data_IF_936503947064
#
_entry.id   IF_936503947064
#
_cell.length_a   1.000
_cell.length_b   1.000
_cell.length_c   1.000
_cell.angle_alpha   90.00
_cell.angle_beta   90.00
_cell.angle_gamma   90.00
#
_symmetry.space_group_name_H-M   'P 1'
#
loop_
_entity.id
_entity.type
_entity.pdbx_description
1 polymer ?
#
# COMPACT_ATOMS: atom_id res chain seq x y z
N UNK A 1 -49.67 106.39 30.03
CA UNK A 1 -50.16 104.88 30.14
C UNK A 1 -50.64 104.67 28.99
N UNK A 2 -51.67 105.61 28.16
CA UNK A 2 -52.66 105.04 26.71
C UNK A 2 -52.10 104.62 25.52
N UNK A 3 -50.22 105.66 25.61
CA UNK A 3 -49.62 104.83 24.48
C UNK A 3 -48.92 103.46 24.49
N UNK A 4 -48.38 103.25 26.07
CA UNK A 4 -48.22 102.02 26.31
C UNK A 4 -49.17 100.89 25.85
N UNK A 5 -50.47 100.58 26.42
CA UNK A 5 -51.23 100.35 26.32
C UNK A 5 -51.22 100.07 24.45
N UNK A 6 -51.15 100.76 23.82
CA UNK A 6 -51.67 100.91 22.57
C UNK A 6 -50.33 100.17 22.14
N UNK A 7 -49.30 100.24 22.31
CA UNK A 7 -47.87 99.52 21.69
C UNK A 7 -47.98 97.94 22.02
N UNK A 8 -48.56 97.52 23.64
CA UNK A 8 -48.26 96.53 23.72
C UNK A 8 -49.41 95.45 23.24
N UNK A 9 -50.62 96.48 22.98
CA UNK A 9 -51.81 95.73 22.60
C UNK A 9 -51.32 95.09 21.12
N UNK A 10 -50.65 96.30 20.24
CA UNK A 10 -50.59 95.86 18.85
C UNK A 10 -49.15 94.56 18.83
N UNK A 11 -48.10 95.09 19.64
CA UNK A 11 -47.14 94.03 20.09
C UNK A 11 -47.77 92.61 20.80
N UNK A 12 -48.84 92.18 21.61
CA UNK A 12 -49.55 90.81 21.75
C UNK A 12 -50.45 90.02 20.26
N UNK A 13 -51.06 91.31 19.44
CA UNK A 13 -51.67 91.11 18.27
C UNK A 13 -50.93 90.48 17.37
N UNK A 14 -49.35 91.39 16.96
CA UNK A 14 -48.42 90.81 16.11
C UNK A 14 -47.63 89.28 16.64
N UNK A 15 -47.52 89.02 17.69
CA UNK A 15 -46.99 87.86 18.77
C UNK A 15 -47.66 86.70 18.51
N UNK A 16 -49.24 86.96 18.71
CA UNK A 16 -50.03 85.80 18.10
C UNK A 16 -50.01 85.60 16.35
N UNK A 17 -50.03 86.40 15.79
CA UNK A 17 -50.42 86.33 14.19
C UNK A 17 -48.97 85.60 13.96
N UNK A 18 -47.84 85.70 14.37
CA UNK A 18 -46.18 85.57 13.91
C UNK A 18 -46.60 83.86 14.89
N UNK A 19 -47.12 83.80 15.74
CA UNK A 19 -47.38 82.37 16.51
C UNK A 19 -45.98 82.50 17.46
N UNK A 20 -45.41 83.43 17.67
CA UNK A 20 -44.57 83.42 19.40
C UNK A 20 -44.67 83.51 20.10
N UNK A 21 -44.84 82.55 20.85
CA UNK A 21 -45.52 82.49 22.17
C UNK A 21 -44.89 82.77 23.32
N UNK A 22 -43.21 83.11 23.26
CA UNK A 22 -42.46 83.89 24.38
C UNK A 22 -42.52 85.11 23.89
N UNK A 23 -42.84 85.87 23.20
CA UNK A 23 -43.49 87.29 22.96
C UNK A 23 -44.83 87.90 23.72
N UNK A 24 -45.87 86.87 22.80
CA UNK A 24 -47.01 86.77 23.19
C UNK A 24 -47.33 86.55 25.00
N UNK A 25 -46.50 86.01 25.85
CA UNK A 25 -46.65 86.14 26.92
C UNK A 25 -45.71 87.22 27.73
N UNK A 26 -44.85 87.35 27.13
CA UNK A 26 -44.19 88.89 27.50
C UNK A 26 -44.84 89.92 27.50
N UNK A 27 -45.73 90.14 26.65
CA UNK A 27 -46.71 91.47 25.65
C UNK A 27 -47.80 91.50 27.00
N UNK A 28 -48.51 89.75 26.98
CA UNK A 28 -49.63 89.90 28.01
C UNK A 28 -49.36 90.01 29.64
N UNK A 29 -48.29 89.64 30.09
CA UNK A 29 -47.76 89.97 31.55
C UNK A 29 -47.36 91.21 31.65
N UNK A 30 -46.69 92.05 30.91
CA UNK A 30 -46.72 93.69 30.71
C UNK A 30 -48.02 94.19 30.35
N UNK A 31 -48.88 93.94 29.31
CA UNK A 31 -50.57 94.19 29.42
C UNK A 31 -50.85 94.03 30.83
N UNK A 32 -50.89 93.19 31.52
CA UNK A 32 -51.40 92.55 32.87
C UNK A 32 -50.92 93.72 33.68
N UNK A 33 -49.78 93.92 34.21
CA UNK A 33 -48.57 94.92 35.03
C UNK A 33 -49.34 96.09 34.74
N UNK A 34 -49.68 96.49 33.50
CA UNK A 34 -50.05 97.77 33.70
C UNK A 34 -51.40 98.32 33.34
N UNK A 35 -52.41 97.48 33.24
CA UNK A 35 -54.00 97.32 33.78
C UNK A 35 -53.85 96.92 35.09
N UNK A 36 -52.96 96.21 36.12
CA UNK A 36 -52.87 96.77 37.47
C UNK A 36 -53.08 97.98 37.90
N UNK A 37 -51.64 98.55 37.15
CA UNK A 37 -51.54 99.88 37.82
C UNK A 37 -52.63 101.03 37.28
N UNK A 38 -53.19 100.90 36.17
CA UNK A 38 -54.21 101.59 35.64
C UNK A 38 -55.70 101.17 36.41
N UNK A 39 -55.55 100.74 37.42
CA UNK A 39 -57.03 100.19 38.59
C UNK A 39 -57.63 99.37 37.65
N UNK A 40 -57.43 98.66 36.51
CA UNK A 40 -57.92 98.30 35.60
C UNK A 40 -58.38 96.14 35.82
N UNK A 41 -58.68 96.18 36.68
CA UNK A 41 -58.44 94.58 37.64
C UNK A 41 -58.93 93.39 37.02
N UNK A 42 -59.98 93.64 36.29
CA UNK A 42 -61.17 92.18 35.39
C UNK A 42 -59.79 92.27 33.96
N UNK A 43 -59.45 93.21 33.70
CA UNK A 43 -58.63 92.81 32.35
C UNK A 43 -57.08 92.55 32.83
N UNK A 44 -56.33 93.16 33.86
CA UNK A 44 -55.15 92.31 34.00
C UNK A 44 -55.57 91.09 34.57
N UNK A 45 -56.92 90.48 34.91
CA UNK A 45 -56.20 89.17 35.54
C UNK A 45 -56.71 88.44 34.04
N UNK A 46 -57.44 88.78 33.25
CA UNK A 46 -57.66 88.08 31.74
C UNK A 46 -56.00 87.88 31.42
N UNK A 47 -55.45 89.38 31.06
CA UNK A 47 -54.33 89.11 30.65
C UNK A 47 -53.14 88.43 31.54
N UNK A 48 -53.17 88.14 32.39
CA UNK A 48 -52.16 87.54 33.26
C UNK A 48 -52.93 85.22 33.27
N UNK A 49 -54.25 85.33 33.45
CA UNK A 49 -54.34 84.03 32.97
C UNK A 49 -53.65 83.79 31.49
N UNK A 50 -53.84 84.30 30.35
CA UNK A 50 -53.56 84.58 28.97
C UNK A 50 -51.55 84.42 29.43
N UNK A 51 -51.09 85.07 30.04
CA UNK A 51 -49.43 85.20 30.69
C UNK A 51 -49.51 83.90 30.62
N UNK A 52 -49.83 83.34 32.12
CA UNK A 52 -49.99 81.91 32.43
C UNK A 52 -49.80 80.46 31.30
N UNK A 53 -51.39 80.73 30.63
CA UNK A 53 -51.36 79.74 29.61
C UNK A 53 -50.38 79.55 28.75
N UNK A 54 -49.79 80.40 28.24
CA UNK A 54 -48.06 80.78 26.92
C UNK A 54 -47.17 80.21 28.28
N UNK A 55 -46.86 80.76 29.50
CA UNK A 55 -46.00 80.40 29.82
C UNK A 55 -45.84 79.00 29.85
N UNK A 56 -46.88 78.36 30.42
CA UNK A 56 -47.39 76.54 30.73
C UNK A 56 -46.95 76.12 29.28
N UNK A 57 -47.52 76.62 28.25
CA UNK A 57 -47.07 76.04 26.75
C UNK A 57 -45.57 75.99 26.75
N UNK A 58 -44.73 77.40 26.87
CA UNK A 58 -43.58 76.83 26.41
C UNK A 58 -42.46 76.26 27.70
N UNK A 59 -43.04 75.93 28.92
CA UNK A 59 -42.37 75.51 29.41
C UNK A 59 -42.41 73.66 29.24
N UNK A 60 -43.68 73.38 29.12
CA UNK A 60 -44.17 72.31 28.56
C UNK A 60 -43.46 71.47 27.03
N UNK A 61 -43.22 72.49 26.12
CA UNK A 61 -42.85 72.36 24.71
C UNK A 61 -40.82 71.93 24.94
N UNK A 62 -40.52 73.18 26.26
CA UNK A 62 -39.47 72.77 26.68
C UNK A 62 -39.11 71.30 27.34
N UNK A 63 -39.81 71.16 27.74
CA UNK A 63 -39.67 69.78 28.98
C UNK A 63 -39.94 68.55 27.90
N UNK A 64 -40.68 68.92 27.24
CA UNK A 64 -40.59 67.47 25.79
C UNK A 64 -39.68 67.65 24.90
N UNK A 65 -38.87 68.98 24.63
CA UNK A 65 -37.71 68.70 23.70
C UNK A 65 -37.02 67.99 24.35
N UNK A 66 -36.46 68.63 25.69
CA UNK A 66 -35.37 67.65 26.56
C UNK A 66 -36.03 66.42 26.76
N UNK A 67 -36.95 65.60 27.09
CA UNK A 67 -37.26 64.46 27.27
C UNK A 67 -37.34 63.60 25.90
N UNK A 68 -37.33 64.22 25.08
CA UNK A 68 -36.76 63.25 23.37
C UNK A 68 -35.10 63.40 23.02
N UNK A 69 -34.83 64.27 23.65
CA UNK A 69 -33.18 64.38 23.38
C UNK A 69 -33.00 63.77 23.75
N UNK A 70 -33.57 63.29 25.52
CA UNK A 70 -32.72 62.55 26.56
C UNK A 70 -33.17 61.10 26.00
N UNK A 71 -33.80 60.94 25.33
CA UNK A 71 -34.17 59.27 25.02
C UNK A 71 -33.58 59.33 23.95
N UNK A 72 -33.03 60.16 22.92
CA UNK A 72 -32.46 59.95 21.44
C UNK A 72 -31.23 59.44 22.42
N UNK A 73 -30.31 60.39 23.51
CA UNK A 73 -29.09 60.27 23.74
C UNK A 73 -29.17 58.83 24.13
N UNK A 74 -29.86 58.28 25.03
CA UNK A 74 -29.92 56.99 25.65
C UNK A 74 -29.95 55.63 24.68
N UNK A 75 -30.99 55.80 23.47
CA UNK A 75 -30.97 54.99 22.54
C UNK A 75 -29.68 55.21 21.58
N UNK A 76 -29.21 56.23 21.62
CA UNK A 76 -27.58 56.20 20.95
C UNK A 76 -26.77 55.87 21.76
N UNK A 77 -26.42 55.80 23.19
CA UNK A 77 -25.26 54.95 23.85
C UNK A 77 -25.77 53.55 23.85
N UNK A 78 -26.98 53.39 24.02
CA UNK A 78 -27.40 51.73 24.14
C UNK A 78 -27.27 50.87 22.73
N UNK A 79 -27.44 51.79 21.62
CA UNK A 79 -26.88 51.38 20.57
C UNK A 79 -25.68 50.78 20.05
N UNK A 80 -24.42 52.44 20.76
CA UNK A 80 -23.02 52.18 20.55
C UNK A 80 -22.38 50.86 21.34
N UNK A 81 -22.81 50.72 22.73
CA UNK A 81 -22.71 49.32 23.29
C UNK A 81 -23.24 48.09 22.56
N UNK A 82 -24.32 48.29 22.74
CA UNK A 82 -24.38 46.54 21.66
C UNK A 82 -23.87 46.54 19.94
N UNK A 83 -23.14 47.25 19.62
CA UNK A 83 -22.43 47.08 18.13
C UNK A 83 -20.85 46.94 19.34
N UNK A 84 -20.45 47.86 20.22
CA UNK A 84 -19.26 47.19 20.45
C UNK A 84 -19.30 45.58 21.19
N UNK A 85 -20.41 45.30 21.85
CA UNK A 85 -20.75 43.94 22.11
C UNK A 85 -20.68 43.19 20.89
N UNK A 86 -20.85 43.45 19.80
CA UNK A 86 -20.84 42.41 18.67
C UNK A 86 -19.59 42.67 17.78
N UNK A 87 -19.01 43.53 17.76
CA UNK A 87 -17.66 44.10 17.42
C UNK A 87 -16.77 42.94 18.20
N UNK A 88 -16.61 42.80 19.43
CA UNK A 88 -16.03 42.39 20.20
C UNK A 88 -16.74 40.14 20.40
N UNK A 89 -17.90 39.98 20.15
CA UNK A 89 -18.36 38.68 19.47
C UNK A 89 -17.43 38.46 18.17
N UNK A 90 -17.47 39.27 17.09
CA UNK A 90 -16.67 39.04 16.19
C UNK A 90 -15.02 38.73 16.25
N UNK A 91 -14.97 39.62 16.59
CA UNK A 91 -13.10 39.15 17.01
C UNK A 91 -12.77 38.21 17.64
N UNK A 92 -13.61 37.65 18.53
CA UNK A 92 -13.62 36.28 19.22
C UNK A 92 -14.08 35.26 18.28
N UNK A 93 -15.20 35.48 17.91
CA UNK A 93 -15.25 34.15 16.48
C UNK A 93 -14.70 33.86 15.67
N UNK A 94 -13.78 34.84 14.63
CA UNK A 94 -12.60 35.25 13.91
C UNK A 94 -11.46 34.53 14.40
N UNK A 95 -11.06 34.90 15.96
CA UNK A 95 -9.89 33.94 16.53
C UNK A 95 -9.80 32.69 16.78
N UNK A 96 -11.15 32.28 16.92
CA UNK A 96 -11.87 30.93 17.45
C UNK A 96 -11.36 29.89 15.91
N UNK A 97 -11.98 30.89 14.76
CA UNK A 97 -11.90 29.72 13.14
C UNK A 97 -10.45 30.32 12.92
N UNK A 98 -9.66 31.56 12.60
CA UNK A 98 -8.61 31.44 12.23
C UNK A 98 -7.26 29.79 13.14
N UNK A 99 -7.75 29.70 14.58
CA UNK A 99 -7.34 28.68 15.07
C UNK A 99 -7.57 27.12 14.84
N UNK A 100 -9.02 27.22 14.33
CA UNK A 100 -9.55 26.04 13.92
C UNK A 100 -8.99 25.89 12.83
N UNK A 101 -8.67 26.34 11.73
CA UNK A 101 -8.40 26.36 10.19
C UNK A 101 -6.67 26.19 10.53
N UNK A 102 -6.05 26.79 11.41
CA UNK A 102 -4.39 26.32 11.48
C UNK A 102 -4.56 25.16 11.79
N UNK A 103 -5.14 24.58 12.75
CA UNK A 103 -5.25 22.54 13.43
C UNK A 103 -5.67 22.01 12.00
N UNK A 104 -6.74 22.81 11.36
CA UNK A 104 -7.01 21.35 10.10
C UNK A 104 -5.83 21.64 9.35
N UNK A 105 -5.10 22.18 8.85
CA UNK A 105 -4.00 22.27 8.06
C UNK A 105 -2.91 21.84 8.33
N UNK A 106 -3.05 21.67 9.88
CA UNK A 106 -1.94 20.68 10.81
C UNK A 106 -2.16 19.37 10.36
N UNK A 107 -3.38 19.25 10.80
CA UNK A 107 -3.96 17.59 10.43
C UNK A 107 -3.70 17.22 8.97
N UNK A 108 -4.22 18.09 8.12
CA UNK A 108 -3.62 17.63 6.38
C UNK A 108 -2.34 17.64 6.26
N UNK A 109 -1.25 18.26 6.62
CA UNK A 109 0.07 17.76 6.78
C UNK A 109 0.91 16.41 7.03
N UNK A 110 -0.10 16.62 8.14
CA UNK A 110 0.45 15.11 9.37
C UNK A 110 0.28 14.07 8.20
N UNK A 111 -1.40 13.47 7.36
CA UNK A 111 -1.74 13.04 7.51
C UNK A 111 -0.91 12.95 6.03
N UNK A 112 -0.85 13.94 5.12
CA UNK A 112 -0.22 13.65 4.18
C UNK A 112 1.30 13.11 3.91
N UNK A 113 2.24 13.78 5.25
CA UNK A 113 3.56 12.74 5.47
C UNK A 113 2.90 11.18 6.03
N UNK A 114 2.18 11.14 6.42
CA UNK A 114 2.06 9.29 6.56
C UNK A 114 1.36 8.86 5.77
N UNK A 115 0.88 9.30 5.02
CA UNK A 115 0.40 8.41 3.50
C UNK A 115 1.58 8.47 2.75
N UNK A 116 2.57 9.58 2.81
CA UNK A 116 3.85 9.46 1.80
C UNK A 116 4.73 8.45 2.54
N UNK A 117 4.82 8.04 3.80
CA UNK A 117 5.77 7.55 4.23
C UNK A 117 5.08 5.88 4.28
N UNK A 118 4.11 5.60 4.62
CA UNK A 118 3.13 4.22 4.05
C UNK A 118 3.83 4.01 3.06
N UNK A 119 3.64 4.92 2.09
CA UNK A 119 3.86 4.65 0.52
C UNK A 119 5.40 4.32 0.08
N UNK A 120 6.52 4.95 0.86
CA UNK A 120 8.18 4.64 0.90
C UNK A 120 7.99 3.30 1.16
N UNK A 121 7.42 2.90 2.13
CA UNK A 121 8.00 1.56 3.35
C UNK A 121 7.36 0.32 2.40
N UNK A 122 6.00 0.65 1.37
CA UNK A 122 5.87 -0.36 0.56
C UNK A 122 6.62 -0.08 -0.78
N UNK A 123 6.68 0.63 -1.18
CA UNK A 123 7.83 0.20 -2.55
C UNK A 123 9.33 -0.51 -1.88
N UNK A 124 9.46 0.31 -1.02
CA UNK A 124 11.09 -0.44 -0.24
C UNK A 124 11.02 -1.43 0.43
N UNK A 125 9.70 -2.41 0.65
CA UNK A 125 9.31 -3.75 0.77
C UNK A 125 9.06 -4.44 -0.52
N UNK A 126 8.28 -4.16 -1.62
CA UNK A 126 8.46 -4.73 -2.86
C UNK A 126 9.89 -4.79 -3.18
N UNK A 127 10.91 -3.37 -3.00
CA UNK A 127 12.02 -3.43 -3.70
C UNK A 127 13.38 -4.29 -3.57
N UNK A 128 12.94 -4.98 -1.57
CA UNK A 128 13.67 -5.39 -0.81
C UNK A 128 13.13 -6.99 -1.23
N UNK A 129 12.31 -7.11 -1.60
CA UNK A 129 11.67 -8.76 -1.82
C UNK A 129 11.73 -9.04 -3.35
N UNK A 130 12.05 -8.24 -4.15
CA UNK A 130 12.46 -8.73 -5.26
C UNK A 130 13.88 -9.02 -5.86
N UNK A 131 14.72 -7.88 -4.43
CA UNK A 131 16.22 -7.76 -4.58
C UNK A 131 16.48 -9.47 -4.30
N UNK A 132 15.52 -10.33 -2.84
CA UNK A 132 16.04 -11.19 -2.06
C UNK A 132 15.56 -12.25 -3.21
N UNK A 133 14.71 -11.91 -4.04
CA UNK A 133 14.13 -13.22 -5.29
C UNK A 133 15.52 -13.12 -5.91
N UNK A 134 16.17 -12.00 -6.57
CA UNK A 134 17.15 -12.00 -7.68
C UNK A 134 18.04 -12.33 -7.32
N UNK A 135 18.56 -12.37 -5.36
CA UNK A 135 19.66 -12.65 -4.57
C UNK A 135 19.63 -14.24 -4.81
N UNK A 136 18.36 -14.99 -4.49
CA UNK A 136 18.15 -16.48 -4.28
C UNK A 136 17.86 -17.07 -5.75
N UNK A 137 17.50 -16.29 -6.28
CA UNK A 137 17.55 -17.08 -8.19
C UNK A 137 19.47 -17.41 -8.47
N UNK A 138 20.02 -16.24 -8.34
CA UNK A 138 21.44 -15.98 -8.47
C UNK A 138 22.44 -17.61 -7.41
N UNK A 139 22.02 -17.35 -6.32
CA UNK A 139 22.48 -18.39 -5.26
C UNK A 139 21.97 -20.10 -5.37
N UNK A 140 20.92 -19.96 -6.56
CA UNK A 140 20.19 -21.15 -6.68
C UNK A 140 21.20 -21.46 -8.25
N UNK A 141 21.23 -20.68 -8.81
CA UNK A 141 21.95 -20.47 -10.20
C UNK A 141 23.76 -21.17 -10.15
N UNK A 142 24.51 -20.44 -8.80
CA UNK A 142 25.87 -21.21 -8.53
C UNK A 142 25.57 -22.24 -7.68
N UNK A 143 24.15 -22.78 -7.38
CA UNK A 143 24.52 -23.60 -6.80
C UNK A 143 24.09 -25.00 -7.37
N UNK A 144 23.43 -24.96 -8.33
CA UNK A 144 22.49 -25.56 -9.65
C UNK A 144 24.32 -25.84 -10.83
N UNK A 145 24.84 -25.22 -10.86
CA UNK A 145 26.01 -25.46 -11.33
C UNK A 145 27.14 -25.86 -10.62
N UNK A 146 26.63 -27.07 -9.77
CA UNK A 146 27.59 -27.87 -9.17
C UNK A 146 29.17 -27.69 -9.94
N UNK A 147 30.49 -26.99 -9.05
CA UNK A 147 31.46 -27.12 -9.31
C UNK A 147 32.26 -28.25 -9.77
N UNK A 148 31.82 -29.39 -8.74
CA UNK A 148 32.35 -30.44 -8.62
C UNK A 148 31.89 -31.25 -10.09
N UNK A 149 30.64 -31.26 -10.93
CA UNK A 149 30.16 -31.52 -12.07
C UNK A 149 30.73 -31.20 -12.87
N UNK A 150 31.05 -29.64 -12.90
CA UNK A 150 32.06 -29.22 -14.56
C UNK A 150 33.55 -29.47 -14.03
N UNK A 151 34.09 -29.80 -12.96
CA UNK A 151 35.59 -30.23 -12.64
C UNK A 151 35.58 -31.60 -13.24
N UNK A 152 34.55 -32.42 -12.67
CA UNK A 152 34.21 -34.01 -12.98
C UNK A 152 33.96 -33.99 -14.27
N UNK A 153 33.71 -33.08 -15.40
CA UNK A 153 33.11 -33.64 -16.83
C UNK A 153 34.05 -33.00 -17.32
N UNK A 154 35.50 -31.83 -16.70
CA UNK A 154 36.72 -31.75 -17.21
C UNK A 154 37.75 -32.57 -17.36
N UNK A 155 37.76 -33.44 -16.69
CA UNK A 155 38.57 -34.39 -16.02
C UNK A 155 38.11 -35.40 -16.88
N UNK A 156 36.91 -35.92 -17.48
CA UNK A 156 36.24 -37.25 -18.47
C UNK A 156 36.60 -36.66 -19.64
N UNK A 157 36.84 -34.98 -20.23
CA UNK A 157 36.78 -35.39 -20.87
C UNK A 157 38.99 -34.80 -21.28
N UNK A 158 40.00 -34.87 -20.22
CA UNK A 158 41.08 -35.16 -20.11
C UNK A 158 41.14 -36.33 -20.32
N UNK A 159 41.10 -37.61 -19.96
CA UNK A 159 40.83 -38.63 -19.66
C UNK A 159 40.70 -38.93 -21.25
N UNK A 160 39.69 -38.61 -22.03
CA UNK A 160 39.38 -39.13 -23.60
C UNK A 160 40.51 -38.25 -24.64
N UNK A 161 40.84 -37.39 -24.51
CA UNK A 161 41.89 -36.34 -24.93
C UNK A 161 43.05 -37.39 -24.58
N UNK A 162 43.90 -37.94 -23.20
CA UNK A 162 44.52 -38.56 -23.18
C UNK A 162 44.84 -39.58 -23.86
N UNK A 163 43.67 -40.78 -23.90
CA UNK A 163 43.47 -41.98 -24.48
C UNK A 163 43.39 -41.83 -26.31
N UNK A 164 43.49 -40.53 -26.97
CA UNK A 164 43.20 -40.07 -27.97
C UNK A 164 42.16 -40.74 -28.61
N UNK A 165 40.93 -40.90 -28.16
CA UNK A 165 39.73 -40.68 -28.33
C UNK A 165 38.67 -40.11 -28.72
N UNK A 166 39.02 -39.39 -29.91
CA UNK A 166 38.47 -38.36 -30.53
C UNK A 166 36.81 -38.07 -30.91
N UNK A 167 36.12 -39.14 -30.77
CA UNK A 167 34.92 -39.38 -30.64
C UNK A 167 34.13 -39.13 -29.67
N UNK A 168 34.80 -40.13 -28.91
CA UNK A 168 33.89 -39.40 -27.00
C UNK A 168 34.46 -38.30 -26.91
N UNK A 169 35.69 -37.92 -27.32
CA UNK A 169 35.76 -36.11 -26.54
C UNK A 169 34.77 -35.09 -27.35
N UNK A 170 34.50 -35.53 -28.45
CA UNK A 170 33.84 -34.56 -29.49
C UNK A 170 32.27 -34.77 -28.66
N UNK A 171 31.97 -35.79 -28.65
CA UNK A 171 30.56 -36.35 -27.89
C UNK A 171 30.31 -35.48 -26.83
N UNK A 172 31.04 -36.15 -25.77
CA UNK A 172 31.06 -35.58 -24.35
C UNK A 172 30.97 -33.73 -24.89
N UNK A 173 31.98 -33.30 -25.09
CA UNK A 173 32.04 -31.41 -25.16
C UNK A 173 30.90 -30.86 -25.69
N UNK A 174 30.34 -31.81 -26.96
CA UNK A 174 28.76 -31.51 -27.71
C UNK A 174 27.43 -31.79 -26.66
N UNK A 175 27.87 -32.81 -26.01
CA UNK A 175 26.49 -32.96 -25.07
C UNK A 175 26.58 -31.79 -23.42
N UNK A 176 27.50 -31.83 -23.69
CA UNK A 176 27.96 -31.06 -22.12
C UNK A 176 27.48 -29.50 -22.64
N UNK A 177 28.08 -28.94 -23.46
CA UNK A 177 27.68 -27.92 -24.18
C UNK A 177 26.11 -27.41 -24.63
N UNK A 178 25.47 -28.27 -25.31
CA UNK A 178 23.98 -28.50 -25.29
C UNK A 178 23.37 -28.21 -23.80
N UNK A 179 24.06 -29.40 -22.68
CA UNK A 179 23.17 -29.07 -21.15
C UNK A 179 23.47 -27.51 -20.68
N UNK A 180 24.64 -27.30 -20.96
CA UNK A 180 24.62 -26.07 -20.09
C UNK A 180 24.16 -24.57 -20.49
N UNK A 181 24.13 -24.75 -22.13
CA UNK A 181 22.89 -23.84 -22.77
C UNK A 181 21.78 -23.81 -22.54
N UNK A 182 21.06 -25.33 -22.43
CA UNK A 182 19.69 -25.58 -21.82
C UNK A 182 19.67 -25.06 -20.16
N UNK A 183 20.28 -25.30 -19.78
CA UNK A 183 20.19 -24.96 -17.99
C UNK A 183 20.30 -23.37 -18.03
N UNK A 184 21.46 -22.82 -18.71
CA UNK A 184 21.43 -21.33 -18.35
C UNK A 184 20.44 -20.82 -18.77
N UNK A 185 19.58 -21.28 -20.39
CA UNK A 185 18.04 -20.36 -21.13
C UNK A 185 17.39 -20.71 -20.32
N UNK A 186 16.99 -21.85 -19.71
CA UNK A 186 16.12 -22.06 -18.76
C UNK A 186 16.14 -21.82 -17.16
N UNK A 187 17.25 -21.54 -16.57
CA UNK A 187 17.37 -21.32 -15.38
C UNK A 187 16.82 -19.57 -14.95
N UNK A 188 16.09 -19.21 -15.94
CA UNK A 188 15.81 -17.79 -15.89
C UNK A 188 13.83 -17.78 -15.81
N UNK A 189 13.73 -18.76 -16.36
CA UNK A 189 12.13 -19.10 -16.17
C UNK A 189 11.90 -20.03 -14.57
N UNK A 190 10.42 -18.90 -13.70
CA UNK A 190 10.04 -19.47 -13.00
C UNK A 190 9.47 -20.87 -12.95
N UNK A 191 9.16 -21.30 -14.67
CA UNK A 191 8.23 -22.56 -14.35
C UNK A 191 8.65 -22.90 -16.46
N UNK A 192 9.05 -23.92 -16.67
CA UNK A 192 9.49 -24.54 -17.71
C UNK A 192 8.60 -25.81 -18.16
N UNK A 193 8.63 -26.21 -19.60
CA UNK A 193 7.53 -27.54 -19.66
C UNK A 193 8.88 -28.84 -19.37
N UNK A 194 7.49 -29.83 -18.87
CA UNK A 194 7.64 -31.21 -18.58
C UNK A 194 8.65 -31.73 -19.48
N UNK A 195 8.54 -31.46 -20.75
CA UNK A 195 9.23 -31.72 -21.74
C UNK A 195 10.90 -31.46 -21.64
N UNK A 196 11.08 -29.83 -21.09
CA UNK A 196 12.43 -29.37 -21.07
C UNK A 196 12.78 -30.23 -19.96
N UNK A 197 11.68 -30.18 -19.19
CA UNK A 197 13.06 -31.20 -17.97
C UNK A 197 13.43 -32.36 -18.18
N UNK A 198 12.58 -32.93 -18.68
CA UNK A 198 12.80 -34.21 -19.58
C UNK A 198 13.92 -34.22 -20.61
N UNK A 199 13.77 -33.31 -20.91
CA UNK A 199 15.62 -32.93 -21.84
C UNK A 199 17.17 -32.66 -21.21
N UNK A 200 16.62 -32.18 -20.05
CA UNK A 200 17.68 -31.69 -19.18
C UNK A 200 17.91 -32.72 -18.41
N UNK A 201 17.16 -33.52 -17.79
CA UNK A 201 17.93 -34.75 -17.41
C UNK A 201 18.57 -36.22 -18.58
N UNK A 202 17.75 -36.28 -19.25
CA UNK A 202 18.54 -36.86 -20.62
C UNK A 202 19.51 -36.89 -20.62
N UNK A 203 20.28 -34.90 -21.29
CA UNK A 203 21.77 -34.97 -21.31
C UNK A 203 22.17 -35.10 -20.32
N UNK A 204 21.63 -34.78 -18.79
CA UNK A 204 22.77 -35.10 -17.51
C UNK A 204 22.94 -36.58 -17.32
N UNK A 205 22.03 -37.34 -17.62
CA UNK A 205 22.01 -38.49 -17.72
C UNK A 205 23.35 -39.36 -18.81
N UNK A 206 22.99 -39.05 -19.69
CA UNK A 206 23.97 -39.19 -21.07
C UNK A 206 25.34 -39.09 -20.46
N UNK A 207 25.78 -37.57 -19.92
CA UNK A 207 26.79 -37.28 -19.90
C UNK A 207 27.68 -38.25 -18.82
N UNK A 208 26.63 -38.45 -17.28
CA UNK A 208 27.32 -39.33 -16.42
C UNK A 208 27.48 -40.63 -16.86
N UNK A 209 26.95 -41.05 -17.79
CA UNK A 209 27.32 -42.66 -18.66
C UNK A 209 28.46 -42.58 -19.21
N UNK A 210 28.30 -41.44 -20.21
CA UNK A 210 29.81 -41.34 -20.77
C UNK A 210 30.96 -41.24 -19.63
N UNK A 211 30.82 -40.72 -18.72
CA UNK A 211 31.72 -40.51 -17.31
C UNK A 211 32.15 -41.96 -16.67
N UNK A 212 31.00 -42.75 -16.44
CA UNK A 212 31.45 -43.53 -15.84
C UNK A 212 31.95 -45.02 -16.91
N UNK A 213 33.03 -45.71 -16.03
CA UNK A 213 34.07 -46.52 -17.06
C UNK A 213 32.62 -48.11 -17.00
N UNK A 214 32.10 -47.96 -16.32
CA UNK A 214 30.62 -49.09 -16.56
C UNK A 214 29.28 -48.08 -16.65
N UNK A 215 28.68 -48.69 -17.79
CA UNK A 215 27.30 -48.04 -17.63
C UNK A 215 26.32 -48.28 -16.78
N UNK A 216 25.93 -47.14 -16.24
CA UNK A 216 24.43 -47.55 -15.30
C UNK A 216 23.18 -47.73 -16.10
N UNK A 217 22.34 -48.73 -16.15
CA UNK A 217 20.91 -47.84 -16.92
C UNK A 217 19.88 -46.95 -16.13
N UNK A 218 19.34 -46.14 -17.08
CA UNK A 218 18.36 -44.95 -16.72
C UNK A 218 16.88 -45.17 -17.55
N UNK A 219 16.46 -45.22 -16.67
CA UNK A 219 14.81 -44.71 -17.85
C UNK A 219 13.99 -43.73 -17.38
N UNK A 220 13.14 -42.58 -18.15
CA UNK A 220 12.53 -41.43 -17.91
C UNK A 220 11.27 -41.66 -18.57
N UNK A 221 10.22 -41.96 -17.53
CA UNK A 221 9.12 -42.30 -17.92
C UNK A 221 8.12 -41.02 -17.29
N UNK A 222 7.34 -40.98 -18.52
CA UNK A 222 6.21 -39.65 -18.29
C UNK A 222 4.99 -40.34 -18.60
N UNK A 223 4.20 -40.20 -17.86
CA UNK A 223 2.49 -40.85 -17.63
C UNK A 223 2.50 -39.79 -19.09
N UNK A 224 1.31 -40.92 -19.85
CA UNK A 224 1.20 -40.68 -21.18
C UNK A 224 0.19 -39.58 -20.77
N UNK A 225 -0.65 -39.49 -20.12
CA UNK A 225 -1.68 -38.15 -19.56
C UNK A 225 -1.02 -36.66 -19.47
N UNK A 226 0.00 -36.70 -19.00
CA UNK A 226 0.63 -35.83 -18.40
C UNK A 226 1.87 -35.47 -19.81
N UNK A 227 2.11 -36.02 -20.48
CA UNK A 227 2.39 -36.02 -22.40
C UNK A 227 1.67 -34.72 -23.26
N UNK A 228 -0.07 -35.30 -23.02
CA UNK A 228 -0.86 -34.62 -23.96
C UNK A 228 -0.63 -33.05 -23.26
N UNK A 229 -0.72 -32.72 -22.04
CA UNK A 229 -0.71 -31.79 -21.40
C UNK A 229 0.14 -30.76 -21.47
N UNK A 230 0.27 -29.57 -21.53
CA UNK A 230 1.31 -28.90 -21.51
C UNK A 230 1.48 -27.97 -19.98
N UNK A 231 2.18 -29.74 -19.27
CA UNK A 231 2.17 -29.44 -17.85
C UNK A 231 3.60 -28.65 -17.71
N UNK A 232 3.17 -27.56 -17.24
CA UNK A 232 4.55 -26.60 -15.83
C UNK A 232 5.76 -27.21 -14.72
N UNK A 233 6.55 -27.15 -15.02
CA UNK A 233 7.23 -27.98 -13.64
C UNK A 233 8.41 -26.33 -13.46
N UNK A 234 9.02 -26.49 -11.92
CA UNK A 234 9.91 -25.50 -11.58
C UNK A 234 11.39 -26.07 -12.18
N UNK A 235 12.04 -25.14 -12.97
CA UNK A 235 13.57 -25.68 -13.46
C UNK A 235 14.21 -26.46 -12.49
N UNK A 236 14.75 -27.63 -13.08
CA UNK A 236 15.61 -28.37 -12.61
C UNK A 236 15.34 -28.91 -11.13
N UNK A 237 13.90 -29.27 -10.80
CA UNK A 237 13.45 -29.55 -9.41
C UNK A 237 13.67 -30.87 -9.10
N UNK A 238 13.77 -31.44 -10.44
CA UNK A 238 14.63 -33.45 -10.13
C UNK A 238 15.88 -33.36 -10.28
N UNK A 239 16.75 -32.54 -10.82
CA UNK A 239 17.89 -32.93 -10.75
C UNK A 239 18.60 -33.02 -9.43
N UNK A 240 18.84 -32.15 -8.34
CA UNK A 240 19.45 -32.71 -7.05
C UNK A 240 19.29 -34.43 -6.57
N UNK A 241 17.97 -34.47 -7.12
CA UNK A 241 17.97 -36.31 -6.43
C UNK A 241 18.79 -37.40 -7.64
N UNK A 242 18.57 -36.64 -8.60
CA UNK A 242 18.95 -37.38 -10.19
C UNK A 242 20.62 -37.74 -9.64
N UNK A 243 21.25 -36.32 -9.68
CA UNK A 243 22.67 -36.16 -9.13
C UNK A 243 23.13 -37.18 -7.89
N UNK A 244 21.67 -37.04 -7.03
CA UNK A 244 22.37 -38.23 -5.81
C UNK A 244 22.06 -39.49 -6.21
N UNK A 245 21.19 -39.95 -6.63
CA UNK A 245 21.40 -41.57 -7.13
C UNK A 245 22.26 -41.63 -8.06
N UNK A 246 22.80 -41.05 -8.90
CA UNK A 246 23.88 -41.43 -10.05
C UNK A 246 25.48 -40.94 -8.85
N UNK A 247 25.64 -40.04 -8.15
CA UNK A 247 27.05 -40.29 -7.72
C UNK A 247 27.07 -40.68 -6.28
N UNK A 248 25.82 -41.23 -5.69
CA UNK A 248 25.85 -41.33 -4.58
C UNK A 248 25.14 -42.95 -4.01
N UNK A 249 24.33 -43.39 -4.59
CA UNK A 249 23.51 -44.27 -4.61
C UNK A 249 24.33 -45.31 -5.86
N UNK A 250 24.65 -45.24 -7.01
CA UNK A 250 25.04 -46.36 -7.95
C UNK A 250 26.38 -46.33 -7.73
N UNK A 251 27.24 -44.96 -7.88
CA UNK A 251 28.55 -45.36 -7.91
C UNK A 251 29.36 -46.35 -8.15
N UNK A 252 29.31 -46.65 -6.56
CA UNK A 252 30.18 -47.78 -6.44
C UNK A 252 29.49 -49.50 -6.40
N UNK A 253 28.37 -49.35 -7.31
CA UNK A 253 28.23 -50.72 -7.24
C UNK A 253 28.88 -51.10 -8.74
N UNK A 254 29.65 -52.05 -8.47
CA UNK A 254 29.83 -53.02 -9.52
C UNK A 254 29.03 -53.60 -10.14
N UNK A 255 28.58 -53.57 -11.58
CA UNK A 255 27.56 -53.96 -12.51
C UNK A 255 26.02 -53.42 -11.92
N UNK A 256 25.91 -53.00 -12.56
CA UNK A 256 23.89 -52.55 -12.55
C UNK A 256 23.35 -51.71 -11.90
N UNK A 257 24.46 -50.30 -11.86
CA UNK A 257 23.21 -49.26 -11.47
C UNK A 257 22.28 -49.41 -12.27
N UNK A 258 21.45 -49.01 -11.64
CA UNK A 258 19.80 -48.39 -12.23
C UNK A 258 19.55 -47.36 -11.64
N UNK A 259 18.38 -46.22 -12.35
CA UNK A 259 18.39 -44.71 -11.76
C UNK A 259 16.84 -45.23 -12.17
N UNK A 260 15.80 -44.52 -12.24
CA UNK A 260 14.37 -44.81 -12.40
C UNK A 260 13.87 -43.62 -12.29
N UNK A 261 13.28 -42.34 -13.56
CA UNK A 261 12.59 -41.48 -13.06
C UNK A 261 11.36 -41.56 -13.75
N UNK A 262 10.28 -41.43 -12.72
CA UNK A 262 8.81 -41.37 -13.21
C UNK A 262 7.37 -39.98 -12.89
N UNK A 263 7.48 -39.87 -14.23
CA UNK A 263 6.79 -38.45 -13.83
C UNK A 263 4.78 -38.98 -13.76
N UNK A 264 4.31 -38.69 -12.77
CA UNK A 264 3.00 -39.51 -12.89
C UNK A 264 2.38 -38.23 -12.69
N UNK A 265 0.72 -38.65 -13.00
CA UNK A 265 -0.76 -37.35 -12.35
C UNK A 265 -1.25 -38.66 -11.28
N UNK A 266 -1.24 -37.82 -10.07
CA UNK A 266 -2.29 -38.45 -9.30
C UNK A 266 -3.41 -37.39 -8.71
N UNK A 267 -4.39 -37.23 -9.70
CA UNK A 267 -5.53 -36.15 -9.27
C UNK A 267 -5.35 -35.03 -9.87
N UNK A 268 -5.10 -34.11 -9.36
CA UNK A 268 -4.65 -32.38 -9.25
C UNK A 268 -3.21 -32.31 -8.93
N UNK A 269 -2.39 -33.69 -8.50
CA UNK A 269 -1.34 -33.41 -8.31
C UNK A 269 0.01 -34.19 -9.32
N UNK A 270 0.88 -33.49 -9.95
CA UNK A 270 1.85 -34.12 -10.58
C UNK A 270 3.23 -34.96 -9.20
N UNK A 271 3.14 -35.71 -9.17
CA UNK A 271 4.46 -36.64 -8.81
C UNK A 271 5.19 -37.15 -9.30
N UNK A 272 6.55 -36.44 -8.69
CA UNK A 272 8.06 -36.93 -9.67
C UNK A 272 8.66 -37.93 -8.55
N UNK A 273 8.81 -39.50 -9.00
CA UNK A 273 9.34 -40.58 -8.21
C UNK A 273 11.14 -40.37 -8.62
N UNK A 274 12.39 -40.29 -8.37
CA UNK A 274 13.35 -40.94 -8.48
C UNK A 274 13.70 -42.42 -7.81
N UNK A 275 14.12 -43.06 -8.48
CA UNK A 275 14.55 -44.56 -7.89
C UNK A 275 15.90 -44.71 -8.09
N UNK A 276 16.96 -45.31 -7.69
CA UNK A 276 17.52 -46.05 -7.29
C UNK A 276 17.74 -47.20 -6.53
N UNK A 277 18.84 -48.34 -7.21
CA UNK A 277 19.09 -49.38 -6.71
C UNK A 277 20.37 -49.49 -6.08
N UNK A 278 20.80 -48.17 -5.55
CA UNK A 278 22.05 -48.01 -4.59
C UNK A 278 22.30 -48.80 -3.27
N UNK A 279 22.89 -48.35 -2.39
CA UNK A 279 23.10 -48.76 -0.82
C UNK A 279 22.23 -48.65 -0.01
N UNK A 280 21.42 -47.47 -0.55
CA UNK A 280 20.29 -46.49 0.14
C UNK A 280 20.93 -45.76 1.25
N UNK A 281 19.75 -44.38 1.87
CA UNK A 281 19.95 -43.48 2.32
C UNK A 281 21.13 -43.50 3.75
N UNK A 282 20.37 -44.69 4.69
CA UNK A 282 21.41 -44.67 5.76
C UNK A 282 22.38 -45.43 5.72
N UNK A 283 23.05 -46.49 5.02
CA UNK A 283 24.50 -46.89 4.54
C UNK A 283 25.67 -45.60 3.50
N UNK A 284 24.87 -44.96 2.70
CA UNK A 284 25.36 -43.66 2.21
C UNK A 284 25.51 -42.80 2.94
N UNK A 285 25.10 -42.18 4.56
CA UNK A 285 25.29 -41.29 5.26
C UNK A 285 26.32 -41.66 6.05
N UNK A 286 26.50 -43.04 6.08
CA UNK A 286 27.28 -43.69 7.16
C UNK A 286 28.99 -43.56 6.16
N UNK A 287 28.85 -43.42 5.26
CA UNK A 287 30.44 -43.52 4.22
C UNK A 287 30.45 -42.29 4.05
N UNK A 288 29.87 -41.19 4.07
CA UNK A 288 30.27 -39.91 3.56
C UNK A 288 31.18 -39.01 4.21
N UNK A 289 31.93 -38.40 3.75
CA UNK A 289 33.00 -37.45 4.64
C UNK A 289 31.97 -35.87 5.02
N UNK A 290 32.37 -35.45 6.05
CA UNK A 290 31.96 -34.06 6.38
C UNK A 290 31.47 -33.37 5.19
N UNK A 291 32.78 -32.96 4.46
CA UNK A 291 32.56 -31.73 3.27
C UNK A 291 31.22 -32.57 2.37
N UNK A 292 31.00 -34.28 2.02
CA UNK A 292 30.10 -34.43 1.25
C UNK A 292 28.49 -33.75 1.67
N UNK A 293 28.45 -34.58 3.39
CA UNK A 293 27.39 -34.16 4.18
C UNK A 293 27.18 -33.31 3.66
N UNK A 294 27.65 -31.90 4.36
CA UNK A 294 27.40 -30.38 3.97
C UNK A 294 26.64 -30.36 2.75
N UNK A 295 27.43 -30.86 1.32
CA UNK A 295 26.81 -30.69 0.25
C UNK A 295 25.70 -30.65 -0.21
N UNK A 296 25.43 -32.30 -0.01
CA UNK A 296 24.05 -32.84 -0.23
C UNK A 296 23.16 -32.53 0.63
N UNK A 297 23.56 -31.69 1.97
CA UNK A 297 22.40 -31.54 3.15
C UNK A 297 21.92 -30.02 2.39
N UNK A 298 23.03 -28.90 2.22
CA UNK A 298 22.49 -27.59 1.44
C UNK A 298 21.38 -27.79 -0.31
N UNK A 299 22.04 -28.81 -1.06
CA UNK A 299 21.19 -29.26 -2.33
C UNK A 299 19.51 -29.62 -1.88
N UNK A 300 19.46 -30.35 -0.89
CA UNK A 300 18.04 -31.15 0.21
C UNK A 300 17.44 -29.90 0.72
N UNK A 301 18.30 -28.37 1.19
CA UNK A 301 17.96 -27.08 2.14
C UNK A 301 17.08 -26.32 0.67
N UNK A 302 18.03 -26.27 -0.38
CA UNK A 302 17.42 -25.58 -0.76
C UNK A 302 16.01 -25.76 -1.75
N UNK A 303 16.33 -26.48 -1.95
CA UNK A 303 15.16 -27.74 -2.76
C UNK A 303 13.87 -27.68 -1.48
N UNK A 304 14.21 -27.91 -0.47
CA UNK A 304 13.03 -27.60 0.47
C UNK A 304 12.39 -26.11 0.37
N UNK A 305 13.47 -25.22 0.37
CA UNK A 305 12.91 -23.78 0.26
C UNK A 305 12.15 -23.34 -0.86
N UNK A 306 12.69 -24.10 -1.93
CA UNK A 306 11.67 -23.97 -3.10
C UNK A 306 10.54 -24.34 -3.37
N UNK A 307 10.57 -25.99 -2.72
CA UNK A 307 8.99 -26.42 -2.12
C UNK A 307 8.30 -25.76 -1.22
N UNK A 308 8.55 -24.68 -0.08
CA UNK A 308 7.70 -23.89 0.41
C UNK A 308 7.08 -23.14 0.06
N UNK A 309 8.17 -22.28 -0.98
CA UNK A 309 7.90 -21.03 -1.45
C UNK A 309 6.83 -21.45 -2.50
N UNK A 310 6.92 -22.40 -3.27
CA UNK A 310 5.28 -22.98 -4.14
C UNK A 310 4.50 -23.49 -3.05
N UNK A 311 4.37 -24.18 -2.30
CA UNK A 311 3.24 -24.35 -1.29
C UNK A 311 2.48 -22.85 -0.89
N UNK A 312 3.21 -21.75 -0.51
CA UNK A 312 2.73 -20.41 -0.05
C UNK A 312 1.82 -19.78 -1.57
N UNK A 313 2.62 -20.10 -2.48
CA UNK A 313 1.84 -19.54 -3.48
C UNK A 313 0.58 -20.31 -4.03
N UNK A 314 0.64 -21.50 -4.13
CA UNK A 314 -0.28 -22.51 -4.69
C UNK A 314 -1.16 -23.11 -4.19
N UNK A 315 -1.29 -22.96 -2.50
CA UNK A 315 -2.07 -23.77 -1.69
C UNK A 315 -2.74 -25.07 -1.75
N UNK A 316 -1.65 -25.78 -2.85
CA UNK A 316 -1.86 -27.22 -2.44
C UNK A 316 -1.44 -27.81 -1.95
N UNK A 317 -1.02 -28.75 -1.97
CA UNK A 317 0.06 -29.97 -0.94
C UNK A 317 1.34 -30.34 -2.06
N UNK A 318 2.23 -29.55 -1.55
CA UNK A 318 3.67 -29.86 -2.04
C UNK A 318 4.22 -30.43 -1.05
N UNK A 319 5.32 -31.59 -0.93
CA UNK A 319 5.61 -32.47 -0.44
C UNK A 319 7.10 -32.93 -0.78
N UNK A 320 7.87 -33.71 -0.02
CA UNK A 320 9.19 -34.22 -0.23
C UNK A 320 9.42 -35.31 0.29
N UNK A 321 9.20 -36.48 -0.04
CA UNK A 321 9.33 -37.85 1.06
C UNK A 321 10.86 -38.32 0.56
N UNK A 322 11.57 -38.85 1.37
CA UNK A 322 12.55 -39.83 1.10
C UNK A 322 12.94 -40.86 1.68
N UNK A 323 13.23 -42.23 0.87
CA UNK A 323 12.16 -43.30 1.27
C UNK A 323 13.40 -43.91 1.51
N UNK A 324 14.20 -44.60 2.18
CA UNK A 324 14.97 -46.11 2.13
C UNK A 324 13.99 -47.21 1.64
N UNK A 325 14.64 -48.03 0.11
CA UNK A 325 13.35 -48.87 -0.38
C UNK A 325 13.75 -50.26 1.28
N UNK A 326 14.62 -49.95 1.75
CA UNK A 326 14.97 -51.34 2.83
C UNK A 326 13.93 -51.49 3.74
N UNK A 327 13.33 -49.86 4.24
CA UNK A 327 11.89 -49.69 5.06
C UNK A 327 10.59 -50.21 4.44
N UNK A 328 10.71 -50.28 3.45
CA UNK A 328 9.60 -50.88 2.26
C UNK A 328 9.42 -52.73 2.32
N UNK A 329 10.99 -52.66 2.15
CA UNK A 329 11.27 -54.53 1.98
C UNK A 329 12.43 -54.56 2.42
N UNK A 330 12.40 -55.64 3.17
CA UNK A 330 14.23 -55.56 3.86
C UNK A 330 15.25 -56.21 2.48
N UNK A 331 14.50 -56.85 1.51
CA UNK A 331 15.18 -57.58 0.34
C UNK A 331 15.47 -56.45 -0.68
N UNK A 332 14.92 -55.52 -0.43
CA UNK A 332 15.49 -54.22 -1.53
C UNK A 332 16.48 -53.55 -1.36
N UNK A 333 17.21 -52.90 -2.45
CA UNK A 333 18.10 -52.06 -1.98
C UNK A 333 17.87 -50.72 -2.68
N UNK A 334 18.31 -49.25 -2.14
CA UNK A 334 18.44 -48.51 -2.81
C UNK A 334 17.36 -47.02 -2.14
N UNK A 335 17.51 -45.78 -2.82
CA UNK A 335 16.52 -44.73 -2.81
C UNK A 335 15.59 -44.63 -3.17
N UNK A 336 14.38 -43.97 -2.34
CA UNK A 336 13.26 -43.61 -3.69
C UNK A 336 13.13 -42.22 -2.76
N UNK A 337 13.04 -41.30 -3.91
CA UNK A 337 12.44 -39.63 -3.44
C UNK A 337 11.30 -39.55 -4.04
N UNK A 338 10.54 -38.75 -3.75
CA UNK A 338 9.38 -38.75 -4.00
C UNK A 338 9.10 -37.15 -4.03
N UNK A 339 9.03 -36.22 -5.06
CA UNK A 339 8.38 -34.90 -4.78
C UNK A 339 6.68 -34.82 -5.53
N UNK A 340 5.78 -34.20 -4.51
CA UNK A 340 4.72 -33.64 -4.81
C UNK A 340 4.63 -32.39 -5.05
N UNK A 341 4.01 -32.17 -6.22
CA UNK A 341 3.49 -30.67 -6.94
C UNK A 341 2.37 -30.47 -6.78
N UNK A 342 1.56 -29.28 -7.17
CA UNK A 342 0.28 -28.74 -7.60
C UNK A 342 0.67 -28.94 -8.96
N UNK A 343 -0.65 -29.72 -10.16
CA UNK A 343 -0.40 -29.72 -11.47
C UNK A 343 -0.87 -28.15 -12.15
N UNK A 344 0.12 -27.53 -12.58
CA UNK A 344 0.40 -26.53 -13.31
C UNK A 344 0.10 -26.35 -14.79
N UNK A 345 -1.21 -26.34 -15.55
CA UNK A 345 -0.83 -26.59 -16.79
C UNK A 345 -1.25 -25.46 -17.68
N UNK A 346 -0.15 -25.16 -18.49
CA UNK A 346 0.04 -24.09 -19.52
C UNK A 346 -1.53 -23.91 -20.19
N UNK A 347 -2.14 -22.70 -19.68
CA UNK A 347 -3.31 -22.55 -20.81
C UNK A 347 -2.92 -22.09 -21.60
N UNK A 348 -3.08 -23.07 -22.94
CA UNK A 348 -2.80 -22.62 -24.55
C UNK A 348 -3.83 -21.46 -24.21
N UNK A 349 -4.02 -19.87 -24.91
CA UNK A 349 -4.74 -19.03 -25.41
C UNK A 349 -5.80 -19.92 -26.53
N UNK A 350 -7.01 -19.63 -26.16
CA UNK A 350 -8.12 -20.43 -26.92
C UNK A 350 -7.66 -19.41 -28.25
N UNK A 351 -7.60 -19.54 -29.30
CA UNK A 351 -7.57 -19.21 -30.58
C UNK A 351 -8.86 -18.51 -30.63
N UNK A 352 -8.80 -17.22 -30.48
CA UNK A 352 -10.01 -16.11 -30.89
C UNK A 352 -9.69 -16.21 -32.07
N UNK A 353 -11.19 -17.22 -32.66
CA UNK A 353 -10.99 -17.42 -34.17
C UNK A 353 -11.35 -15.49 -34.94
N UNK A 354 -11.04 -15.82 -35.70
CA UNK A 354 -10.90 -14.33 -36.58
C UNK A 354 -12.67 -14.03 -36.47
N UNK A 355 -12.06 -12.86 -36.45
CA UNK A 355 -13.59 -11.78 -36.49
C UNK A 355 -13.96 -10.85 -37.61
N UNK A 356 -14.63 -11.80 -37.94
CA UNK A 356 -15.17 -11.21 -39.32
C UNK A 356 -16.00 -9.60 -39.61
#
# INVERSE_FOLDING_TARGET
YKEAQENLENAYAIARQIGSRFQAEESARLLSTLCEKTKRFETSLEFYKIATQYKDSILNEKNMYHLTTMEAMLDAEAQRDKIEQLNQEALEQQSVMSRQRLILIVFIITLAVLVIVAVLLVVQHRLRSKYNNLKNQHKLLRSQMNPHFIFNALSAIQVYVLEHDIEKSTKFLTDFAKLMRQVLKLSHYDYISLANEKEILGYYLELQQLRFMEPFMYQIDIDPVLAQDAVLVPPMITQPFVENAVEHGIRDLHDKGRVDIRFKRIGHQLVIEVEDNGMGIHTSMQQKSEKARAHESMALKITRERLDVIRNDSGGKVGLELIDKKEINPFDHGTLVRIILPLVEQRLPLNEGPKH
#
